data_IF_254383064373
#
_entry.id   IF_254383064373
#
_cell.length_a   1.000
_cell.length_b   1.000
_cell.length_c   1.000
_cell.angle_alpha   90.00
_cell.angle_beta   90.00
_cell.angle_gamma   90.00
#
_symmetry.space_group_name_H-M   'P 1'
#
loop_
_entity.id
_entity.type
_entity.pdbx_description
1 polymer ?
#
# COMPACT_ATOMS: atom_id res chain seq x y z
N UNK A 1 18.09 -31.42 -44.85
CA UNK A 1 18.84 -30.03 -44.46
C UNK A 1 18.66 -29.35 -43.54
N UNK A 2 17.55 -29.72 -42.74
CA UNK A 2 16.49 -28.91 -41.20
C UNK A 2 17.26 -30.02 -40.15
N UNK A 3 17.27 -31.23 -40.56
CA UNK A 3 17.87 -31.79 -39.21
C UNK A 3 19.42 -31.67 -38.84
N UNK A 4 20.12 -31.60 -39.91
CA UNK A 4 21.93 -31.16 -39.90
C UNK A 4 21.85 -29.49 -38.69
N UNK A 5 20.75 -28.66 -38.57
CA UNK A 5 20.81 -27.52 -38.03
C UNK A 5 19.88 -27.70 -36.52
N UNK A 6 18.90 -28.85 -36.29
CA UNK A 6 18.68 -28.98 -35.09
C UNK A 6 19.95 -29.68 -34.29
N UNK A 7 20.56 -30.44 -35.05
CA UNK A 7 21.80 -31.08 -33.82
C UNK A 7 22.39 -30.15 -34.11
N UNK A 8 23.16 -28.69 -34.28
CA UNK A 8 24.20 -28.20 -34.15
C UNK A 8 23.38 -27.07 -33.32
N UNK A 9 22.46 -26.96 -32.87
CA UNK A 9 21.49 -26.30 -32.10
C UNK A 9 22.04 -26.79 -30.73
N UNK A 10 21.56 -28.24 -30.75
CA UNK A 10 21.67 -29.00 -29.51
C UNK A 10 23.05 -29.17 -28.96
N UNK A 11 24.66 -28.98 -29.90
CA UNK A 11 26.08 -28.82 -28.99
C UNK A 11 26.40 -27.57 -28.97
N UNK A 12 25.71 -26.55 -28.78
CA UNK A 12 26.17 -25.22 -28.60
C UNK A 12 25.52 -25.28 -27.00
N UNK A 13 26.67 -25.39 -26.23
CA UNK A 13 26.50 -24.73 -24.68
C UNK A 13 25.64 -23.46 -24.39
N UNK A 14 24.11 -23.37 -24.29
CA UNK A 14 23.83 -21.82 -24.80
C UNK A 14 25.16 -20.96 -23.77
N UNK A 15 24.87 -19.57 -24.00
CA UNK A 15 25.26 -18.63 -23.18
C UNK A 15 24.68 -18.43 -21.89
N UNK A 16 23.34 -18.80 -21.52
CA UNK A 16 22.66 -18.87 -20.44
C UNK A 16 23.52 -20.32 -19.10
N UNK A 17 23.81 -21.20 -20.22
CA UNK A 17 24.22 -22.34 -19.44
C UNK A 17 25.38 -22.45 -19.39
N UNK A 18 26.30 -21.51 -19.73
CA UNK A 18 27.61 -21.30 -19.83
C UNK A 18 27.70 -20.20 -18.19
N UNK A 19 26.74 -19.40 -18.29
CA UNK A 19 26.75 -18.52 -17.13
C UNK A 19 26.47 -18.97 -15.69
N UNK A 20 25.36 -20.26 -16.25
CA UNK A 20 24.69 -20.25 -14.95
C UNK A 20 26.07 -21.93 -14.03
N UNK A 21 27.01 -22.68 -14.91
CA UNK A 21 27.82 -23.51 -14.98
C UNK A 21 28.54 -22.87 -13.92
N UNK A 22 28.89 -20.98 -14.27
CA UNK A 22 30.11 -20.55 -13.44
C UNK A 22 29.63 -19.94 -12.08
N UNK A 23 28.33 -19.67 -12.18
CA UNK A 23 27.57 -18.76 -10.78
C UNK A 23 27.20 -20.05 -9.86
N UNK A 24 26.86 -21.34 -10.74
CA UNK A 24 26.46 -21.72 -9.77
C UNK A 24 26.51 -22.20 -8.37
N UNK A 25 28.09 -22.64 -8.36
CA UNK A 25 28.30 -22.92 -6.75
C UNK A 25 28.60 -21.51 -5.95
N UNK A 26 28.44 -20.33 -6.37
CA UNK A 26 28.22 -19.40 -5.45
C UNK A 26 26.78 -19.00 -5.43
N UNK A 27 26.04 -19.69 -6.35
CA UNK A 27 24.34 -19.32 -5.75
C UNK A 27 23.96 -20.45 -5.12
N UNK A 28 24.54 -21.53 -4.83
CA UNK A 28 24.18 -22.77 -3.94
C UNK A 28 24.83 -21.90 -2.43
N UNK A 29 26.08 -21.55 -2.20
CA UNK A 29 26.36 -21.11 -1.39
C UNK A 29 25.39 -19.21 -0.73
N UNK A 30 25.22 -19.21 -1.50
CA UNK A 30 24.01 -17.89 -0.88
C UNK A 30 22.97 -17.87 -0.42
N UNK A 31 22.27 -18.61 -1.43
CA UNK A 31 20.94 -19.42 -1.34
C UNK A 31 20.97 -20.61 0.38
N UNK A 32 22.41 -20.99 0.62
CA UNK A 32 22.28 -21.79 1.52
C UNK A 32 22.53 -21.23 3.22
N UNK A 33 22.78 -19.57 2.90
CA UNK A 33 22.61 -18.74 3.86
C UNK A 33 21.26 -18.33 4.41
N UNK A 34 20.44 -18.09 3.42
CA UNK A 34 19.41 -17.81 3.67
C UNK A 34 18.32 -18.42 5.04
N UNK A 35 16.78 -18.12 5.20
CA UNK A 35 16.54 -18.41 6.32
C UNK A 35 15.51 -19.31 6.03
N UNK A 36 15.48 -19.78 4.43
CA UNK A 36 15.08 -21.05 3.49
C UNK A 36 15.59 -21.14 2.41
N UNK A 37 16.76 -22.19 2.52
CA UNK A 37 17.53 -22.33 1.42
C UNK A 37 16.38 -23.26 0.39
N UNK A 38 15.81 -23.27 0.60
CA UNK A 38 14.83 -24.38 -0.43
C UNK A 38 14.51 -24.05 -1.19
N UNK A 39 13.06 -23.16 -0.22
CA UNK A 39 12.67 -21.91 -1.30
C UNK A 39 13.41 -20.83 -2.00
N UNK A 40 14.64 -20.39 -1.58
CA UNK A 40 15.86 -19.40 -2.38
C UNK A 40 15.59 -20.64 -3.86
N UNK A 41 16.02 -21.98 -3.50
CA UNK A 41 16.74 -22.76 -5.15
C UNK A 41 15.34 -23.30 -5.85
N UNK A 42 13.99 -23.25 -5.26
CA UNK A 42 12.74 -23.27 -5.94
C UNK A 42 12.43 -21.82 -6.77
N UNK A 43 12.71 -20.87 -6.36
CA UNK A 43 12.58 -19.39 -6.72
C UNK A 43 13.69 -19.15 -8.26
N UNK A 44 14.79 -19.33 -7.62
CA UNK A 44 15.48 -19.07 -8.55
C UNK A 44 15.64 -20.38 -9.71
N UNK A 45 15.12 -21.55 -9.23
CA UNK A 45 14.73 -22.30 -10.66
C UNK A 45 13.65 -21.97 -11.55
N UNK A 46 12.54 -21.41 -10.72
CA UNK A 46 11.66 -20.45 -11.16
C UNK A 46 12.22 -19.43 -12.35
N UNK A 47 12.94 -18.96 -12.23
CA UNK A 47 13.71 -17.38 -12.47
C UNK A 47 14.13 -17.81 -13.72
N UNK A 48 15.18 -18.85 -13.82
CA UNK A 48 15.94 -19.41 -14.30
C UNK A 48 15.25 -20.04 -15.58
N UNK A 49 13.83 -20.72 -15.53
CA UNK A 49 12.56 -21.37 -16.13
C UNK A 49 12.34 -20.19 -16.97
N UNK A 50 11.66 -19.08 -16.50
CA UNK A 50 11.34 -17.62 -17.04
C UNK A 50 12.24 -17.01 -18.01
N UNK A 51 13.32 -16.43 -17.11
CA UNK A 51 14.14 -15.47 -17.78
C UNK A 51 15.58 -15.83 -18.20
N UNK A 52 15.71 -16.86 -17.74
CA UNK A 52 17.10 -18.13 -18.23
C UNK A 52 17.60 -17.55 -19.94
N UNK A 53 16.79 -17.78 -20.83
CA UNK A 53 17.22 -16.70 -22.38
C UNK A 53 16.96 -15.31 -22.38
N UNK A 54 16.77 -14.35 -21.47
CA UNK A 54 16.29 -13.29 -21.22
C UNK A 54 18.03 -12.62 -21.65
N UNK A 55 18.27 -11.19 -22.46
CA UNK A 55 19.09 -10.88 -22.44
C UNK A 55 19.99 -10.14 -21.53
N UNK A 56 19.29 -8.96 -20.75
CA UNK A 56 18.80 -8.13 -20.05
C UNK A 56 18.73 -9.12 -18.49
N UNK A 57 18.43 -10.31 -17.95
CA UNK A 57 18.86 -10.90 -17.11
C UNK A 57 19.94 -11.61 -16.76
N UNK A 58 20.48 -12.66 -18.06
CA UNK A 58 21.61 -12.62 -18.10
C UNK A 58 23.13 -11.52 -17.83
N UNK A 59 22.54 -10.43 -18.62
CA UNK A 59 23.52 -8.75 -18.55
C UNK A 59 23.74 -8.74 -17.24
N UNK A 60 22.67 -8.90 -16.46
CA UNK A 60 22.48 -8.93 -14.79
C UNK A 60 23.32 -9.55 -13.99
N UNK A 61 22.95 -10.71 -14.54
CA UNK A 61 23.89 -12.01 -13.76
C UNK A 61 24.71 -12.26 -14.23
N UNK A 62 25.39 -11.47 -14.91
CA UNK A 62 27.05 -11.42 -15.61
C UNK A 62 27.75 -10.47 -14.97
N UNK A 63 27.07 -8.96 -14.91
CA UNK A 63 27.89 -7.59 -14.43
C UNK A 63 28.19 -7.57 -13.15
N UNK A 64 27.23 -8.48 -12.13
CA UNK A 64 27.10 -7.91 -11.20
C UNK A 64 27.06 -9.08 -9.90
N UNK A 65 28.32 -9.73 -9.03
CA UNK A 65 28.50 -10.43 -8.17
C UNK A 65 27.20 -10.41 -7.28
N UNK A 66 27.54 -9.00 -6.80
CA UNK A 66 26.95 -8.17 -5.74
C UNK A 66 25.61 -8.43 -5.93
N UNK A 67 25.08 -8.29 -7.39
CA UNK A 67 23.03 -8.20 -7.72
C UNK A 67 22.88 -9.32 -7.75
N UNK A 68 23.99 -10.58 -8.11
CA UNK A 68 23.32 -12.01 -7.90
C UNK A 68 23.24 -12.65 -6.57
N UNK A 69 23.97 -12.29 -5.85
CA UNK A 69 24.17 -12.40 -4.42
C UNK A 69 22.95 -11.59 -3.82
N UNK A 70 22.37 -10.41 -3.92
CA UNK A 70 21.13 -9.76 -3.32
C UNK A 70 19.89 -10.48 -3.40
N UNK A 71 20.09 -10.61 -5.08
CA UNK A 71 19.23 -11.70 -5.68
C UNK A 71 18.87 -12.76 -4.77
N UNK A 72 20.08 -13.97 -4.57
CA UNK A 72 19.87 -15.09 -3.83
C UNK A 72 19.18 -14.53 -2.34
N UNK A 73 19.63 -13.60 -1.82
CA UNK A 73 19.28 -13.26 -0.48
C UNK A 73 18.10 -13.46 -0.27
N UNK A 74 17.28 -12.46 -1.23
CA UNK A 74 15.68 -11.75 -1.35
C UNK A 74 15.08 -13.33 -1.16
N UNK A 75 15.54 -14.10 -2.52
CA UNK A 75 14.68 -15.30 -2.91
C UNK A 75 14.67 -16.24 -1.89
N UNK A 76 15.96 -16.59 -0.95
CA UNK A 76 15.55 -17.20 0.49
C UNK A 76 15.17 -17.17 1.50
N UNK A 77 14.87 -15.83 1.69
CA UNK A 77 14.25 -14.99 2.77
C UNK A 77 13.04 -14.39 2.59
N UNK A 78 12.51 -14.21 1.47
CA UNK A 78 11.13 -13.62 1.21
C UNK A 78 10.32 -14.13 0.52
N UNK A 79 9.29 -15.13 0.58
CA UNK A 79 8.20 -15.57 -0.35
C UNK A 79 7.58 -14.98 -1.35
N UNK A 80 7.19 -13.63 -1.10
CA UNK A 80 6.20 -12.50 -1.34
C UNK A 80 7.04 -11.87 -2.35
N UNK A 81 8.56 -11.21 -2.02
CA UNK A 81 9.26 -10.96 -3.38
C UNK A 81 9.74 -11.70 -4.07
N UNK A 82 10.13 -13.22 -3.95
CA UNK A 82 10.24 -14.21 -4.62
C UNK A 82 9.34 -14.56 -5.56
N UNK A 83 7.90 -14.55 -5.43
CA UNK A 83 7.19 -14.44 -6.42
C UNK A 83 6.66 -13.25 -7.11
N UNK A 84 7.03 -11.80 -6.83
CA UNK A 84 6.93 -10.69 -7.23
C UNK A 84 8.20 -10.46 -8.12
N UNK A 85 9.31 -11.33 -7.75
CA UNK A 85 10.61 -11.47 -9.13
C UNK A 85 10.17 -12.36 -10.10
N UNK A 86 9.50 -13.19 -9.74
CA UNK A 86 9.53 -14.13 -11.00
C UNK A 86 8.46 -13.60 -11.82
N UNK A 87 7.87 -12.65 -11.81
CA UNK A 87 7.00 -11.31 -12.62
C UNK A 87 7.38 -10.67 -13.34
N UNK A 88 8.45 -9.93 -13.22
CA UNK A 88 9.22 -9.16 -13.93
C UNK A 88 10.72 -9.17 -13.89
N UNK A 89 11.04 -9.06 -15.05
CA UNK A 89 12.67 -9.07 -15.35
C UNK A 89 13.10 -7.67 -14.63
N UNK A 90 12.72 -6.56 -14.97
CA UNK A 90 12.74 -5.35 -14.56
C UNK A 90 13.08 -5.12 -12.95
N UNK A 91 12.08 -5.60 -11.95
CA UNK A 91 11.98 -5.89 -10.69
C UNK A 91 13.47 -6.69 -10.35
N UNK A 92 13.85 -7.48 -10.88
CA UNK A 92 15.33 -8.40 -10.36
C UNK A 92 16.27 -7.28 -11.45
N UNK A 93 16.77 -6.23 -12.18
CA UNK A 93 17.30 -5.48 -12.43
C UNK A 93 17.72 -4.55 -11.65
N UNK A 94 16.51 -4.61 -10.64
CA UNK A 94 16.71 -3.14 -9.26
C UNK A 94 17.61 -3.25 -8.60
N UNK A 95 18.10 -5.03 -8.40
CA UNK A 95 18.53 -5.23 -7.54
C UNK A 95 20.58 -5.09 -7.27
N UNK A 96 20.48 -4.58 -8.96
CA UNK A 96 22.23 -4.13 -9.22
C UNK A 96 22.20 -2.66 -9.17
N UNK A 97 21.53 -1.82 -8.66
CA UNK A 97 21.05 -0.30 -8.62
C UNK A 97 20.50 -0.18 -7.51
N UNK A 98 21.26 0.79 -6.60
CA UNK A 98 20.85 0.78 -5.24
C UNK A 98 19.79 2.30 -5.47
N UNK A 99 19.82 2.91 -6.57
CA UNK A 99 19.22 4.60 -6.90
C UNK A 99 17.61 3.68 -7.60
N UNK A 100 17.95 2.90 -7.94
CA UNK A 100 16.59 2.21 -8.38
C UNK A 100 15.77 1.24 -7.67
N UNK A 101 16.41 1.00 -6.51
CA UNK A 101 15.49 0.78 -5.07
C UNK A 101 15.03 1.80 -3.89
N UNK A 102 15.69 3.15 -4.08
CA UNK A 102 15.18 3.84 -3.42
C UNK A 102 14.04 4.28 -3.79
N UNK A 103 12.64 4.27 -2.89
CA UNK A 103 11.02 4.56 -2.80
C UNK A 103 11.27 5.60 -3.72
N UNK A 104 10.29 5.45 -4.43
CA UNK A 104 10.06 7.26 -4.99
C UNK A 104 9.42 7.89 -3.71
N UNK A 105 9.45 9.16 -4.27
CA UNK A 105 9.34 10.39 -3.59
C UNK A 105 7.67 11.01 -3.78
N UNK A 106 7.34 11.33 -2.63
CA UNK A 106 5.72 11.56 -3.47
C UNK A 106 5.89 12.45 -4.33
N UNK A 107 6.13 13.87 -4.46
CA UNK A 107 6.22 14.62 -6.31
C UNK A 107 6.38 13.34 -7.07
N UNK A 108 7.56 12.49 -7.11
CA UNK A 108 7.10 11.65 -8.51
C UNK A 108 6.17 10.69 -8.51
N UNK A 109 5.12 10.26 -7.56
CA UNK A 109 3.99 9.46 -7.60
C UNK A 109 2.68 10.05 -7.97
N UNK A 110 2.73 11.57 -7.43
CA UNK A 110 1.89 12.69 -7.51
C UNK A 110 1.84 12.66 -9.07
N UNK A 111 2.80 12.97 -9.57
CA UNK A 111 2.94 12.98 -11.31
C UNK A 111 2.68 11.80 -11.86
N UNK A 112 2.71 10.57 -11.85
CA UNK A 112 2.20 9.06 -12.18
C UNK A 112 1.03 9.23 -11.91
N UNK A 113 0.31 9.31 -10.75
CA UNK A 113 -0.68 9.51 -10.59
C UNK A 113 -1.94 10.44 -11.74
N UNK A 114 -1.33 11.81 -11.67
CA UNK A 114 -1.91 12.56 -12.42
C UNK A 114 -1.79 11.96 -13.76
N UNK A 115 -0.71 11.44 -14.49
CA UNK A 115 -0.84 11.19 -15.70
C UNK A 115 -1.74 9.71 -15.80
N UNK A 116 -2.12 9.03 -15.09
CA UNK A 116 -3.28 7.82 -15.02
C UNK A 116 -4.57 8.44 -14.71
N UNK A 117 -4.71 9.80 -13.88
CA UNK A 117 -6.31 10.12 -13.89
C UNK A 117 -7.01 11.23 -15.30
N UNK A 118 -5.44 11.29 -15.95
CA UNK A 118 -5.47 12.32 -17.26
C UNK A 118 -6.11 10.78 -18.58
N UNK A 119 -5.53 9.37 -18.18
CA UNK A 119 -5.43 8.50 -19.19
C UNK A 119 -7.17 7.46 -19.27
N UNK A 120 -7.26 7.79 -18.34
CA UNK A 120 -8.49 6.71 -17.37
C UNK A 120 -9.84 7.57 -16.86
N UNK A 121 -9.82 9.06 -17.49
CA UNK A 121 -10.95 10.06 -16.77
C UNK A 121 -11.94 9.35 -16.78
N UNK A 122 -12.21 7.94 -17.71
CA UNK A 122 -14.01 7.45 -18.07
C UNK A 122 -13.99 6.01 -17.46
N UNK A 123 -12.79 5.28 -17.15
CA UNK A 123 -12.57 4.07 -17.48
C UNK A 123 -12.56 3.35 -15.77
N UNK A 124 -12.89 3.63 -14.71
CA UNK A 124 -13.34 2.64 -13.69
C UNK A 124 -12.51 1.60 -13.29
N UNK A 125 -12.00 0.14 -13.84
CA UNK A 125 -11.37 -0.44 -14.32
C UNK A 125 -9.85 -0.19 -14.81
N UNK A 126 -10.01 0.37 -15.64
CA UNK A 126 -8.40 1.38 -16.01
C UNK A 126 -7.81 1.82 -15.16
N UNK A 127 -8.18 2.83 -14.29
CA UNK A 127 -7.87 3.24 -13.75
C UNK A 127 -7.23 2.65 -12.41
N UNK A 128 -8.22 2.12 -11.97
CA UNK A 128 -8.06 0.83 -10.07
C UNK A 128 -7.00 0.30 -11.17
N UNK A 129 -6.78 -0.52 -12.34
CA UNK A 129 -5.93 -1.05 -12.22
C UNK A 129 -4.22 -0.30 -12.43
N UNK A 130 -4.40 0.49 -12.87
CA UNK A 130 -3.08 1.65 -12.95
C UNK A 130 -2.87 1.61 -11.17
N UNK A 131 -3.93 2.19 -10.83
CA UNK A 131 -3.60 2.58 -9.19
C UNK A 131 -2.81 1.08 -8.42
N UNK A 132 -4.03 0.09 -8.61
CA UNK A 132 -2.74 -1.11 -7.68
C UNK A 132 -1.62 -1.56 -8.53
N UNK A 133 -1.54 -1.52 -9.60
CA UNK A 133 -0.04 -1.46 -10.35
C UNK A 133 0.54 -0.91 -9.55
N UNK A 134 0.39 0.11 -9.77
CA UNK A 134 1.46 1.23 -9.17
C UNK A 134 1.58 1.06 -7.57
N UNK A 135 0.70 0.84 -6.60
CA UNK A 135 0.67 0.29 -5.43
C UNK A 135 1.88 -0.98 -5.51
N UNK A 136 1.63 -2.11 -6.17
CA UNK A 136 2.59 -3.40 -5.86
C UNK A 136 3.88 -3.04 -6.49
N UNK A 137 4.39 -2.20 -7.81
CA UNK A 137 5.76 -2.26 -7.87
C UNK A 137 6.15 -1.24 -7.04
N UNK A 138 5.43 -0.11 -6.25
CA UNK A 138 6.51 0.68 -5.42
C UNK A 138 6.75 -0.88 -3.81
N UNK A 139 5.42 -1.12 -3.71
CA UNK A 139 5.88 -2.38 -2.55
C UNK A 139 6.84 -2.82 -2.26
N UNK A 140 6.95 -3.68 -4.13
CA UNK A 140 8.14 -4.86 -3.88
C UNK A 140 9.70 -4.17 -4.35
N UNK A 141 9.51 -2.76 -4.53
CA UNK A 141 10.85 -1.93 -4.94
C UNK A 141 10.87 -1.58 -3.31
N UNK A 142 10.21 -1.23 -2.28
CA UNK A 142 10.53 -0.59 -0.97
C UNK A 142 10.92 -1.92 -0.26
N UNK A 143 10.16 -2.88 -0.18
CA UNK A 143 10.71 -4.51 0.17
C UNK A 143 11.91 -5.18 -0.18
N UNK A 144 12.26 -4.92 -1.74
CA UNK A 144 13.83 -5.44 -2.18
C UNK A 144 14.40 -4.36 -1.24
N UNK A 145 14.77 -3.06 -1.60
CA UNK A 145 15.06 -1.98 -0.83
C UNK A 145 15.48 -2.17 0.51
N UNK A 146 15.10 -2.73 1.60
CA UNK A 146 14.58 -3.14 2.69
C UNK A 146 15.53 -4.17 3.43
N UNK A 147 15.10 -5.41 2.20
CA UNK A 147 15.99 -6.68 2.58
C UNK A 147 17.75 -6.33 1.73
N UNK A 148 18.11 -5.81 0.51
CA UNK A 148 19.27 -5.47 0.06
C UNK A 148 19.60 -4.59 1.03
N UNK A 149 19.06 -3.50 2.17
CA UNK A 149 19.76 -3.11 3.33
C UNK A 149 20.30 -1.53 2.76
N UNK A 150 19.49 -1.42 1.52
CA UNK A 150 19.33 -0.03 1.17
C UNK A 150 18.75 1.00 1.65
N UNK A 151 17.40 1.03 1.87
CA UNK A 151 16.40 1.67 2.94
C UNK A 151 16.52 0.75 4.72
N UNK A 152 16.86 1.56 5.50
CA UNK A 152 16.14 1.58 6.55
C UNK A 152 14.46 1.41 6.94
N UNK A 153 14.16 0.73 8.59
CA UNK A 153 12.94 0.24 8.65
C UNK A 153 11.90 1.88 8.27
N UNK A 154 12.46 3.00 8.60
CA UNK A 154 11.64 4.33 9.09
C UNK A 154 11.52 4.82 7.62
N UNK A 155 12.37 4.49 6.89
CA UNK A 155 12.51 4.74 5.33
C UNK A 155 11.17 4.04 4.30
N UNK A 156 11.14 2.24 4.86
CA UNK A 156 10.36 1.82 4.28
C UNK A 156 9.32 2.57 4.50
N UNK A 157 8.94 2.82 6.22
CA UNK A 157 7.59 2.48 6.17
C UNK A 157 6.94 4.59 5.87
N UNK A 158 7.88 5.21 6.14
CA UNK A 158 7.23 6.67 5.18
C UNK A 158 7.11 6.64 3.36
N UNK A 159 7.88 5.34 2.85
CA UNK A 159 8.11 5.51 1.43
C UNK A 159 6.45 4.57 0.78
N UNK A 160 6.17 3.48 2.21
CA UNK A 160 5.11 2.68 1.99
C UNK A 160 3.37 4.00 2.14
N UNK A 161 3.84 4.77 3.39
CA UNK A 161 3.09 5.76 3.64
C UNK A 161 2.47 6.71 2.49
N UNK A 162 3.56 7.22 1.57
CA UNK A 162 3.84 8.04 0.73
C UNK A 162 3.05 7.11 -0.77
N UNK A 163 3.55 6.28 -0.52
CA UNK A 163 2.32 5.58 -1.66
C UNK A 163 0.99 5.46 -1.74
N UNK A 164 0.68 5.12 -0.44
CA UNK A 164 -0.77 4.97 0.03
C UNK A 164 -1.54 6.33 0.28
N UNK A 165 -0.82 7.88 0.12
CA UNK A 165 -0.84 8.95 0.19
C UNK A 165 -1.83 9.39 -1.36
N UNK A 166 -0.46 8.81 -2.19
CA UNK A 166 -0.31 9.56 -4.03
C UNK A 166 -1.78 8.98 -4.14
N UNK A 167 -2.04 7.20 -3.85
CA UNK A 167 -3.13 6.75 -4.79
C UNK A 167 -4.22 7.22 -4.22
N UNK A 168 -4.67 7.70 -2.61
CA UNK A 168 -5.59 7.33 -1.88
C UNK A 168 -6.15 9.11 -2.45
N UNK A 169 -5.65 10.15 -2.62
CA UNK A 169 -5.61 11.30 -3.34
C UNK A 169 -6.14 11.00 -4.58
N UNK A 170 -5.43 10.32 -4.92
CA UNK A 170 -5.51 10.57 -6.74
C UNK A 170 -7.69 9.58 -7.07
N UNK A 171 -7.32 8.34 -6.06
CA UNK A 171 -8.89 7.75 -6.29
C UNK A 171 -9.72 8.46 -5.71
N UNK A 172 -9.66 9.37 -4.99
CA UNK A 172 -10.65 10.34 -4.31
C UNK A 172 -10.65 11.36 -5.15
N UNK A 173 -9.67 12.41 -5.96
CA UNK A 173 -9.95 12.68 -6.72
C UNK A 173 -10.60 12.52 -8.15
N UNK A 174 -10.34 11.30 -8.79
CA UNK A 174 -11.17 10.37 -9.44
C UNK A 174 -12.52 10.07 -9.50
N UNK A 175 -12.82 9.48 -8.29
CA UNK A 175 -14.03 9.19 -7.33
C UNK A 175 -14.94 10.91 -7.67
N UNK A 176 -14.67 12.00 -6.97
CA UNK A 176 -15.45 13.17 -7.36
C UNK A 176 -15.66 13.75 -8.68
N UNK A 177 -14.48 13.29 -9.32
CA UNK A 177 -15.15 13.98 -10.79
C UNK A 177 -15.88 13.58 -11.76
N UNK A 178 -15.85 11.81 -11.59
CA UNK A 178 -16.42 10.72 -11.93
C UNK A 178 -17.85 10.64 -11.63
N UNK A 179 -18.12 11.26 -10.13
CA UNK A 179 -19.73 11.42 -9.84
C UNK A 179 -20.12 12.82 -10.04
N UNK A 180 -19.36 13.59 -10.31
CA UNK A 180 -19.47 14.92 -10.56
C UNK A 180 -20.22 14.73 -12.00
N UNK A 181 -19.63 14.48 -13.12
CA UNK A 181 -19.59 14.30 -13.88
C UNK A 181 -21.12 12.92 -14.33
N UNK A 182 -20.96 12.05 -14.06
CA UNK A 182 -22.24 11.18 -14.07
C UNK A 182 -23.66 11.47 -13.30
N UNK A 183 -23.51 12.57 -12.81
CA UNK A 183 -25.13 13.14 -11.70
C UNK A 183 -25.29 14.60 -12.71
N UNK A 184 -24.30 14.59 -13.65
CA UNK A 184 -24.24 15.92 -14.55
C UNK A 184 -24.29 17.15 -14.09
N UNK A 185 -23.64 17.37 -12.94
CA UNK A 185 -23.33 18.58 -11.95
C UNK A 185 -22.23 19.60 -12.93
N UNK A 186 -22.22 20.68 -12.98
CA UNK A 186 -20.98 21.63 -13.12
C UNK A 186 -19.98 21.71 -12.41
N UNK A 187 -20.14 21.83 -11.22
CA UNK A 187 -19.47 21.62 -9.78
C UNK A 187 -19.39 20.41 -8.75
N UNK A 188 -18.90 19.73 -8.34
CA UNK A 188 -19.22 18.97 -6.72
C UNK A 188 -20.09 19.95 -5.62
N UNK A 189 -21.27 19.50 -5.33
CA UNK A 189 -22.16 19.63 -4.56
C UNK A 189 -21.56 20.04 -3.37
N UNK A 190 -20.09 19.02 -3.29
CA UNK A 190 -19.72 19.27 -1.42
C UNK A 190 -18.16 18.86 -1.65
N UNK A 191 -17.46 19.65 -0.72
CA UNK A 191 -16.24 19.44 -0.57
C UNK A 191 -15.89 17.72 0.17
N UNK A 192 -15.04 17.15 -0.02
CA UNK A 192 -14.77 16.06 0.97
C UNK A 192 -13.51 16.40 0.99
N UNK A 193 -13.51 15.06 2.43
CA UNK A 193 -11.93 15.21 2.93
C UNK A 193 -12.05 13.46 3.34
N UNK A 194 -10.44 13.21 3.26
CA UNK A 194 -9.77 12.26 3.92
C UNK A 194 -9.04 12.40 5.10
N UNK A 195 -9.38 11.85 6.25
CA UNK A 195 -8.42 11.81 7.77
C UNK A 195 -8.04 10.78 7.68
N UNK A 196 -6.59 10.45 7.47
CA UNK A 196 -5.70 9.11 7.94
C UNK A 196 -5.66 8.82 9.31
N UNK A 197 -6.30 7.56 9.70
CA UNK A 197 -6.09 7.30 11.04
C UNK A 197 -5.58 6.12 11.24
N UNK A 198 -5.29 5.72 12.87
CA UNK A 198 -4.52 4.71 12.94
C UNK A 198 -2.95 4.38 12.54
N UNK A 199 -2.34 3.45 12.01
CA UNK A 199 -1.32 3.40 11.12
C UNK A 199 -1.05 4.40 10.01
N UNK A 200 -1.89 3.72 9.34
CA UNK A 200 -1.94 5.04 8.32
C UNK A 200 -1.78 6.78 8.60
N UNK A 201 -2.64 7.06 9.63
CA UNK A 201 -2.47 8.44 9.96
C UNK A 201 -0.99 8.58 10.88
N UNK A 202 -0.50 7.53 11.53
CA UNK A 202 0.77 7.99 12.47
C UNK A 202 2.13 7.54 11.29
N UNK A 203 1.29 7.71 9.99
CA UNK A 203 2.52 7.31 8.72
C UNK A 203 3.59 5.96 9.26
N UNK A 204 2.98 5.16 9.18
CA UNK A 204 3.76 3.92 9.79
C UNK A 204 3.01 2.49 9.22
N UNK A 205 2.70 2.90 7.70
CA UNK A 205 2.13 1.94 6.91
C UNK A 205 3.02 0.95 6.81
N UNK A 206 2.78 -0.21 6.72
CA UNK A 206 3.79 -1.83 7.14
C UNK A 206 2.93 -2.40 5.76
N UNK A 207 3.60 -3.71 4.89
CA UNK A 207 3.30 -4.52 3.95
C UNK A 207 2.06 -5.55 4.30
N UNK A 208 1.81 -5.37 5.27
CA UNK A 208 0.41 -5.79 5.58
C UNK A 208 -1.09 -5.23 6.26
N UNK A 209 -0.56 -3.12 6.07
CA UNK A 209 -1.61 -2.42 6.64
C UNK A 209 -2.71 -2.32 5.60
N UNK A 210 -3.74 -2.19 6.51
CA UNK A 210 -5.16 -1.22 5.54
C UNK A 210 -4.69 -0.23 5.92
N UNK A 211 -5.61 0.94 5.34
CA UNK A 211 -5.59 2.44 5.66
C UNK A 211 -6.70 2.65 6.15
N UNK A 212 -6.18 2.63 7.43
CA UNK A 212 -7.45 3.49 8.44
C UNK A 212 -7.68 4.63 8.18
N UNK A 213 -9.21 5.26 7.72
CA UNK A 213 -9.86 6.26 7.69
C UNK A 213 -10.95 7.01 7.97
N UNK A 214 -11.11 8.00 8.12
CA UNK A 214 -12.55 8.93 8.66
C UNK A 214 -12.86 9.58 7.32
N UNK A 215 -13.83 9.19 6.30
CA UNK A 215 -14.26 10.42 5.12
C UNK A 215 -15.45 11.60 5.95
N UNK A 216 -15.30 12.70 5.18
CA UNK A 216 -16.24 13.96 5.45
C UNK A 216 -16.59 14.36 4.56
N UNK A 217 -17.31 15.28 4.37
CA UNK A 217 -17.81 15.94 3.49
C UNK A 217 -18.52 17.38 4.18
N UNK A 218 -18.50 18.62 3.21
CA UNK A 218 -19.19 19.77 3.76
C UNK A 218 -19.99 20.16 2.23
N UNK A 219 -21.28 20.52 2.36
CA UNK A 219 -21.67 21.04 1.43
C UNK A 219 -21.38 22.29 0.78
N UNK A 220 -21.37 22.43 -0.40
CA UNK A 220 -21.06 23.80 -1.14
C UNK A 220 -21.66 24.60 -0.92
N UNK A 221 -21.79 26.05 -0.72
CA UNK A 221 -22.35 26.85 -0.45
C UNK A 221 -23.97 26.65 -1.57
N UNK A 222 -24.99 27.35 -0.83
CA UNK A 222 -26.07 27.24 -1.38
C UNK A 222 -26.57 25.60 -1.75
N UNK A 223 -26.34 25.01 -1.63
CA UNK A 223 -26.17 23.26 -1.75
C UNK A 223 -27.34 22.56 -0.57
N UNK A 224 -27.87 21.76 -1.35
CA UNK A 224 -29.01 21.23 -0.40
C UNK A 224 -28.34 20.04 0.49
N UNK A 225 -28.80 20.09 1.75
CA UNK A 225 -27.98 18.99 2.51
C UNK A 225 -27.99 17.34 2.02
N UNK A 226 -29.18 17.18 1.22
CA UNK A 226 -29.47 15.72 1.13
C UNK A 226 -28.86 15.88 -0.51
N UNK A 227 -28.91 16.06 -1.51
CA UNK A 227 -27.67 16.59 -2.41
C UNK A 227 -26.43 16.62 -2.44
N UNK A 228 -25.94 17.31 -1.21
CA UNK A 228 -24.39 17.04 -1.05
C UNK A 228 -24.44 15.75 -0.31
N UNK A 229 -25.36 15.18 0.88
CA UNK A 229 -25.28 13.70 1.27
C UNK A 229 -25.17 12.77 0.00
N UNK A 230 -25.97 12.50 -0.83
CA UNK A 230 -26.01 11.44 -1.85
C UNK A 230 -24.62 11.59 -2.37
N UNK A 231 -24.59 12.94 -3.35
CA UNK A 231 -23.26 12.69 -3.52
C UNK A 231 -21.87 12.22 -2.82
N UNK A 232 -21.69 12.85 -1.56
CA UNK A 232 -20.66 12.21 -0.78
C UNK A 232 -20.95 10.95 -0.79
N UNK A 233 -21.63 10.03 -0.22
CA UNK A 233 -22.01 8.78 -0.69
C UNK A 233 -21.71 8.10 -1.80
N UNK A 234 -21.66 8.44 -2.97
CA UNK A 234 -21.73 7.93 -3.94
C UNK A 234 -20.25 7.74 -4.41
N UNK A 235 -19.43 9.08 -4.06
CA UNK A 235 -18.06 9.19 -4.22
C UNK A 235 -17.48 8.14 -3.18
N UNK A 236 -17.74 7.79 -1.97
CA UNK A 236 -17.49 6.80 -1.38
C UNK A 236 -17.46 5.55 -2.05
N UNK A 237 -18.62 5.21 -2.09
CA UNK A 237 -18.67 4.44 -3.18
C UNK A 237 -18.02 3.83 -4.42
N UNK A 238 -17.78 4.83 -5.29
CA UNK A 238 -16.81 4.73 -6.46
C UNK A 238 -15.31 5.06 -6.03
N UNK A 239 -14.95 5.55 -4.77
CA UNK A 239 -13.53 5.01 -4.39
C UNK A 239 -13.48 3.65 -3.65
N UNK A 240 -14.61 2.77 -2.77
CA UNK A 240 -14.37 2.20 -2.34
C UNK A 240 -13.79 0.84 -3.76
N UNK A 241 -15.00 1.34 -5.03
CA UNK A 241 -14.95 0.37 -6.16
C UNK A 241 -13.35 0.69 -6.84
N UNK A 242 -12.49 1.86 -6.98
CA UNK A 242 -11.53 1.84 -7.39
C UNK A 242 -10.42 1.08 -6.66
N UNK A 243 -10.36 1.07 -5.28
CA UNK A 243 -9.37 0.71 -4.37
C UNK A 243 -9.48 -0.93 -4.00
N UNK A 244 -11.16 -1.30 -3.65
CA UNK A 244 -11.28 -2.67 -3.46
C UNK A 244 -12.10 -3.59 -4.18
N UNK A 245 -12.73 -2.60 -4.97
CA UNK A 245 -13.96 -3.35 -6.20
C UNK A 245 -13.03 -4.84 -7.08
N UNK A 246 -13.68 -5.40 -7.47
CA UNK A 246 -13.25 -6.31 -8.24
C UNK A 246 -12.32 -6.51 -9.30
N UNK A 247 -11.20 -6.61 -9.41
CA UNK A 247 -10.16 -6.88 -10.36
C UNK A 247 -9.86 -8.12 -10.88
N UNK A 248 -9.31 -8.60 -12.05
CA UNK A 248 -8.33 -9.55 -12.41
C UNK A 248 -7.14 -10.09 -12.24
N UNK A 249 -6.04 -8.78 -12.11
CA UNK A 249 -4.68 -8.71 -12.19
C UNK A 249 -4.46 -8.32 -11.17
N UNK A 250 -4.83 -7.23 -10.22
CA UNK A 250 -3.95 -6.57 -9.60
C UNK A 250 -4.36 -6.86 -8.07
N UNK A 251 -3.83 -7.02 -6.72
CA UNK A 251 -4.67 -7.20 -5.74
C UNK A 251 -5.36 -5.71 -5.04
N UNK A 252 -6.36 -5.94 -4.29
CA UNK A 252 -6.91 -4.91 -3.62
C UNK A 252 -6.03 -3.73 -2.84
N UNK A 253 -6.42 -2.87 -2.50
CA UNK A 253 -6.10 -1.31 -1.15
C UNK A 253 -6.95 -1.75 -0.67
N UNK A 254 -6.59 -2.49 0.27
CA UNK A 254 -7.59 -2.67 1.93
C UNK A 254 -7.57 -0.79 2.51
N UNK A 255 -8.78 -0.82 2.32
CA UNK A 255 -9.66 0.43 3.14
C UNK A 255 -10.00 0.07 4.64
N UNK A 256 -9.79 0.51 5.96
CA UNK A 256 -10.79 0.35 7.03
C UNK A 256 -11.08 2.05 7.49
N UNK A 257 -12.58 1.76 7.16
CA UNK A 257 -13.50 2.70 7.99
C UNK A 257 -14.11 2.72 9.26
N UNK A 258 -13.41 1.69 9.82
CA UNK A 258 -14.09 1.32 10.98
C UNK A 258 -13.59 2.40 12.42
N UNK A 259 -13.09 3.22 12.03
CA UNK A 259 -12.53 4.05 13.10
C UNK A 259 -13.65 5.52 13.08
N UNK A 260 -14.27 5.45 11.93
CA UNK A 260 -15.63 6.35 12.22
C UNK A 260 -16.19 6.70 13.15
N UNK A 261 -16.95 7.66 13.68
CA UNK A 261 -17.90 7.81 14.55
C UNK A 261 -19.30 6.90 14.52
N UNK A 262 -19.47 6.35 15.66
CA UNK A 262 -19.81 4.87 15.96
C UNK A 262 -19.55 4.05 15.52
N UNK A 263 -18.30 3.14 14.87
CA UNK A 263 -17.39 2.55 14.44
C UNK A 263 -18.47 1.90 13.28
N UNK A 264 -18.64 0.78 12.78
CA UNK A 264 -19.53 0.06 11.86
C UNK A 264 -20.88 0.13 11.69
N UNK A 265 -21.46 0.77 12.85
CA UNK A 265 -22.99 1.41 12.78
C UNK A 265 -23.26 2.74 12.24
N UNK A 266 -21.90 3.55 11.89
CA UNK A 266 -22.24 4.87 11.42
C UNK A 266 -22.33 5.16 9.82
N UNK A 267 -22.68 5.83 9.38
CA UNK A 267 -22.49 6.26 8.10
C UNK A 267 -21.10 6.14 7.73
N UNK A 268 -20.73 5.67 6.59
CA UNK A 268 -19.17 5.40 5.93
C UNK A 268 -18.73 7.05 5.13
N UNK A 269 -19.50 8.09 5.33
CA UNK A 269 -19.23 9.39 5.46
C UNK A 269 -20.09 10.41 6.05
N UNK A 270 -19.58 10.73 6.70
CA UNK A 270 -20.63 12.12 8.00
C UNK A 270 -20.29 13.59 7.29
N UNK A 271 -21.35 14.33 7.29
CA UNK A 271 -20.48 15.86 7.21
C UNK A 271 -20.08 16.35 8.25
N UNK A 272 -19.16 17.34 8.13
CA UNK A 272 -18.17 18.14 8.88
C UNK A 272 -18.86 18.77 10.65
N UNK A 273 -20.65 19.28 9.93
CA UNK A 273 -21.19 19.58 10.96
C UNK A 273 -21.94 18.67 11.91
N UNK A 274 -22.49 17.35 11.76
CA UNK A 274 -22.45 15.96 12.21
C UNK A 274 -21.00 15.29 12.92
N UNK A 275 -19.77 15.98 12.69
CA UNK A 275 -19.27 15.25 13.01
C UNK A 275 -18.69 15.81 13.99
N UNK A 276 -18.68 16.96 14.30
CA UNK A 276 -18.58 18.22 15.10
C UNK A 276 -19.18 17.79 16.43
N UNK A 277 -20.89 17.85 16.24
CA UNK A 277 -21.87 17.36 16.92
C UNK A 277 -21.79 16.07 17.54
N UNK A 278 -21.14 15.06 17.13
CA UNK A 278 -20.85 13.57 17.59
C UNK A 278 -19.15 13.78 18.32
N UNK A 279 -18.75 14.43 18.22
CA UNK A 279 -17.02 14.70 19.00
C UNK A 279 -17.48 15.49 20.04
N UNK A 280 -18.25 16.33 20.39
CA UNK A 280 -18.45 17.40 21.14
C UNK A 280 -19.34 16.77 22.22
N UNK A 281 -19.82 15.73 21.95
CA UNK A 281 -20.97 15.13 22.56
C UNK A 281 -21.65 13.82 23.28
N UNK A 282 -20.89 12.50 22.46
CA UNK A 282 -21.61 11.56 21.99
C UNK A 282 -19.88 10.75 21.94
N UNK A 283 -19.05 10.85 21.67
CA UNK A 283 -18.22 9.95 21.54
C UNK A 283 -17.24 9.47 22.75
N UNK A 284 -16.82 8.13 22.97
CA UNK A 284 -16.31 7.70 23.81
C UNK A 284 -14.39 7.78 24.21
N UNK A 285 -14.20 7.64 25.14
CA UNK A 285 -12.76 7.98 24.99
C UNK A 285 -12.19 7.35 24.57
N UNK A 286 -12.55 6.03 23.98
CA UNK A 286 -11.51 5.05 22.55
C UNK A 286 -11.46 5.63 21.52
N UNK A 287 -12.53 6.79 21.32
CA UNK A 287 -12.49 7.14 19.86
C UNK A 287 -11.62 8.57 19.82
N UNK A 288 -11.94 9.32 20.96
CA UNK A 288 -10.83 10.61 21.31
C UNK A 288 -9.10 9.68 21.15
N UNK A 289 -8.96 9.27 21.62
CA UNK A 289 -7.49 7.76 21.72
C UNK A 289 -7.27 7.36 20.10
N UNK A 290 -8.30 7.22 19.46
CA UNK A 290 -8.02 7.04 18.08
C UNK A 290 -7.45 7.93 17.00
N UNK A 291 -7.63 9.69 17.62
CA UNK A 291 -7.36 10.73 17.09
C UNK A 291 -6.38 11.23 16.93
N UNK A 292 -5.61 10.48 18.27
CA UNK A 292 -4.26 10.77 17.87
C UNK A 292 -3.44 10.56 16.67
N UNK A 293 -3.71 9.78 16.12
CA UNK A 293 -2.78 9.82 14.97
C UNK A 293 -3.81 10.02 13.83
N UNK A 294 -4.90 11.01 13.88
CA UNK A 294 -5.25 11.62 12.91
C UNK A 294 -4.71 12.69 12.06
N UNK A 295 -4.31 12.46 10.57
CA UNK A 295 -3.66 13.22 9.57
C UNK A 295 -4.69 13.43 8.63
N UNK A 296 -4.61 14.61 7.65
CA UNK A 296 -5.38 14.98 6.58
C UNK A 296 -4.39 13.97 5.63
N UNK A 297 -4.98 13.43 4.78
CA UNK A 297 -4.64 12.72 3.72
C UNK A 297 -4.93 12.87 1.95
N UNK A 298 -6.05 13.31 2.01
CA UNK A 298 -6.78 13.07 0.51
C UNK A 298 -7.61 14.40 0.54
N UNK A 299 -8.02 14.65 -0.38
CA UNK A 299 -9.22 15.71 -0.81
C UNK A 299 -9.23 17.18 -0.82
N UNK A 300 -10.27 17.78 -0.26
CA UNK A 300 -9.93 19.54 0.20
C UNK A 300 -9.31 18.87 1.64
N UNK A 301 -8.05 20.50 1.36
CA UNK A 301 -6.96 20.65 2.30
C UNK A 301 -7.77 21.44 3.70
N UNK A 302 -8.65 22.28 3.53
CA UNK A 302 -9.09 23.09 4.26
C UNK A 302 -10.33 22.64 5.01
N UNK A 303 -11.13 21.18 4.69
CA UNK A 303 -12.02 20.76 5.26
C UNK A 303 -11.01 19.59 6.16
N UNK A 304 -10.17 19.34 5.87
CA UNK A 304 -9.36 18.44 6.35
C UNK A 304 -8.86 19.22 7.60
N UNK A 305 -8.40 20.16 7.29
CA UNK A 305 -7.43 21.15 8.46
C UNK A 305 -8.17 21.95 9.60
N UNK A 306 -9.91 22.13 9.23
CA UNK A 306 -10.48 22.82 9.82
C UNK A 306 -10.74 21.00 10.97
N UNK A 307 -11.19 19.94 10.42
CA UNK A 307 -11.57 18.95 11.18
C UNK A 307 -9.97 18.83 11.96
N UNK A 308 -9.32 18.69 11.66
CA UNK A 308 -7.97 18.34 12.41
C UNK A 308 -7.79 19.73 13.90
N UNK A 309 -7.88 20.76 13.26
CA UNK A 309 -7.59 21.88 14.60
C UNK A 309 -8.99 21.76 15.04
N UNK A 310 -10.03 21.50 14.79
CA UNK A 310 -11.87 22.02 15.40
C UNK A 310 -12.10 21.13 16.27
N UNK A 311 -11.54 19.47 15.76
CA UNK A 311 -12.73 18.71 16.07
C UNK A 311 -11.22 17.45 17.14
N UNK A 312 -10.00 17.53 16.62
CA UNK A 312 -9.21 16.47 16.69
C UNK A 312 -8.55 16.96 17.54
N UNK A 313 -7.68 18.28 17.44
CA UNK A 313 -6.54 19.23 18.28
C UNK A 313 -7.44 19.28 19.62
N UNK A 314 -8.41 19.58 19.88
CA UNK A 314 -9.50 19.63 21.61
C UNK A 314 -9.26 18.30 22.38
N UNK A 315 -9.22 17.32 22.05
CA UNK A 315 -9.77 16.11 21.79
C UNK A 315 -7.82 15.08 22.04
N UNK A 316 -7.05 15.19 21.09
CA UNK A 316 -5.66 14.73 21.32
C UNK A 316 -4.75 15.42 22.30
N UNK A 317 -5.06 17.00 22.37
CA UNK A 317 -4.49 17.81 23.48
C UNK A 317 -5.17 18.11 24.18
N UNK A 318 -5.71 17.71 25.30
CA UNK A 318 -7.17 18.64 26.47
C UNK A 318 -6.10 19.56 27.42
N UNK A 319 -6.68 20.42 27.47
CA UNK A 319 -6.17 21.45 28.27
C UNK A 319 -5.91 20.79 29.87
N UNK A 320 -6.97 19.55 30.22
CA UNK A 320 -6.93 19.33 31.57
C UNK A 320 -6.63 17.98 31.42
N UNK A 321 -5.82 17.28 32.77
CA UNK A 321 -5.54 16.13 32.33
C UNK A 321 -6.40 14.82 32.38
N UNK A 322 -6.54 13.97 31.72
CA UNK A 322 -7.78 12.82 31.90
C UNK A 322 -7.84 12.58 33.00
N UNK A 323 -8.83 12.07 33.29
CA UNK A 323 -9.18 11.89 34.99
C UNK A 323 -8.81 10.48 34.84
N UNK A 324 -9.37 9.98 36.51
CA UNK A 324 -8.88 8.04 36.58
C UNK A 324 -9.98 7.46 35.88
N UNK A 325 -10.88 7.97 35.62
CA UNK A 325 -12.10 7.15 35.00
C UNK A 325 -12.10 6.72 33.08
N UNK A 326 -11.59 7.51 32.80
CA UNK A 326 -11.02 7.55 31.44
C UNK A 326 -10.11 6.93 31.18
N UNK A 327 -8.28 7.20 32.38
CA UNK A 327 -7.47 6.16 32.23
C UNK A 327 -7.50 4.87 32.63
N UNK A 328 -8.97 4.51 33.43
CA UNK A 328 -9.63 3.29 34.02
C UNK A 328 -9.82 2.57 32.73
N UNK A 329 -10.31 3.20 31.64
CA UNK A 329 -11.26 3.11 30.36
C UNK A 329 -10.09 2.27 29.33
N UNK A 330 -8.71 3.23 29.30
CA UNK A 330 -7.79 3.45 28.04
C UNK A 330 -7.15 1.89 28.74
N UNK A 331 -7.32 1.93 29.39
CA UNK A 331 -6.29 0.40 30.47
C UNK A 331 -6.94 -0.91 29.91
N UNK A 332 -8.45 -0.88 30.08
CA UNK A 332 -9.25 -1.46 29.92
C UNK A 332 -9.29 -2.46 28.47
N UNK A 333 -9.24 -0.98 27.89
CA UNK A 333 -9.27 -1.45 25.83
C UNK A 333 -7.94 -1.98 26.03
N UNK A 334 -6.44 -1.13 26.33
CA UNK A 334 -5.38 -1.89 25.87
C UNK A 334 -5.61 -3.38 26.26
N UNK A 335 -5.51 -4.09 27.81
CA UNK A 335 -5.85 -5.25 28.25
C UNK A 335 -6.63 -6.03 27.24
N UNK A 336 -8.01 -5.65 26.78
CA UNK A 336 -8.80 -6.28 25.80
C UNK A 336 -7.63 -6.76 24.30
N UNK A 337 -7.45 -5.65 23.76
CA UNK A 337 -6.78 -5.86 23.00
C UNK A 337 -5.36 -6.56 22.65
N UNK A 338 -4.58 -6.39 23.87
CA UNK A 338 -3.55 -6.98 23.77
C UNK A 338 -3.99 -8.62 24.53
N UNK A 339 -4.76 -9.01 25.12
CA UNK A 339 -6.12 -10.37 25.48
C UNK A 339 -6.03 -11.30 23.62
N UNK A 340 -7.05 -10.24 22.99
CA UNK A 340 -7.46 -10.78 21.78
C UNK A 340 -6.44 -11.04 20.86
N UNK A 341 -5.26 -10.41 21.02
CA UNK A 341 -3.75 -10.50 19.77
C UNK A 341 -2.89 -11.46 20.21
N UNK A 342 -2.72 -11.86 21.59
CA UNK A 342 -2.04 -12.77 21.93
C UNK A 342 -2.35 -14.20 21.57
N UNK A 343 -3.44 -14.22 21.44
CA UNK A 343 -3.60 -16.43 20.98
C UNK A 343 -2.99 -16.40 19.04
N UNK A 344 -2.99 -15.24 18.58
CA UNK A 344 -2.78 -15.10 17.05
C UNK A 344 -0.69 -15.12 16.78
N UNK A 345 -0.44 -14.10 17.72
CA UNK A 345 1.22 -14.40 17.73
C UNK A 345 1.48 -15.42 18.13
N UNK A 346 1.16 -16.07 19.31
CA UNK A 346 1.58 -17.78 19.61
C UNK A 346 1.22 -18.91 18.32
N UNK A 347 0.14 -18.57 18.02
CA UNK A 347 -0.17 -19.28 16.39
C UNK A 347 0.95 -19.43 15.82
N UNK A 348 0.99 -17.81 14.76
CA UNK A 348 2.81 -17.65 14.41
C UNK A 348 3.90 -18.55 14.80
N UNK A 349 4.18 -18.36 16.32
CA UNK A 349 5.67 -18.83 16.57
C UNK A 349 5.39 -20.19 16.88
N UNK A 350 4.66 -21.40 16.54
CA UNK A 350 3.97 -22.93 17.39
C UNK A 350 4.00 -23.46 15.98
N UNK A 351 3.26 -22.80 14.84
CA UNK A 351 3.52 -23.50 13.96
C UNK A 351 4.95 -23.69 13.18
N UNK A 352 5.51 -24.91 13.01
CA UNK A 352 6.61 -25.18 12.49
C UNK A 352 6.34 -25.29 10.64
N UNK A 353 6.80 -24.72 10.21
CA UNK A 353 6.52 -24.48 8.63
C UNK A 353 7.10 -25.99 7.88
N UNK A 354 5.72 -26.43 7.59
CA UNK A 354 5.80 -27.84 6.61
C UNK A 354 5.48 -27.50 5.58
#
# INVERSE_FOLDING_TARGET
SSAASDVYKRQGVSRASKINRILLPAVLQWLGQGQNPDMGLLNWRKLEERFGTDSEYLGFLRDSNSAAQRLCHVLSNSRFLGDALNKSVESVTWLGDDDALIARSRESLDVQCRSSLSRNADGINDFATSMRAMRRHEIERIGLARLSGVMDETACLTGMTDVYDAIIDAALTWAIRYQTSAMGLGEPPAAIAAIGMGRYGGQEVNFSSDADMILLYRPADGTDEQVANQFARKVVDALRQVLQGPTTLEPKIEIDLDLRPEGKNGPLIRSYASCREYYSSWANTWEHQALLRARFVAGDRALGEDFLHDIADPLRYPISPLTDAQLGEIRKLKARMEAERLPLSLIHISEPTR
#
